data_IF_508367170728
#
_entry.id   IF_508367170728
#
_cell.length_a   1.000
_cell.length_b   1.000
_cell.length_c   1.000
_cell.angle_alpha   90.00
_cell.angle_beta   90.00
_cell.angle_gamma   90.00
#
_symmetry.space_group_name_H-M   'P 1'
#
loop_
_entity.id
_entity.type
_entity.pdbx_description
1 polymer ?
#
# COMPACT_ATOMS: atom_id res chain seq x y z
N UNK A 1 -21.19 23.22 -30.69
CA UNK A 1 -20.96 24.63 -30.26
C UNK A 1 -20.16 23.58 -28.79
N UNK A 2 -19.53 25.14 -28.01
CA UNK A 2 -18.55 24.27 -26.75
C UNK A 2 -19.36 23.63 -26.06
N UNK A 3 -20.61 24.32 -25.99
CA UNK A 3 -21.71 23.86 -24.63
C UNK A 3 -21.97 22.51 -25.24
N UNK A 4 -22.40 22.18 -26.53
CA UNK A 4 -22.93 20.25 -26.39
C UNK A 4 -21.34 19.59 -25.94
N UNK A 5 -19.85 19.94 -26.32
CA UNK A 5 -19.55 19.05 -26.27
C UNK A 5 -18.81 19.20 -24.33
N UNK A 6 -18.97 20.23 -23.48
CA UNK A 6 -19.39 20.40 -22.12
C UNK A 6 -20.36 19.85 -21.74
N UNK A 7 -21.60 19.43 -22.28
CA UNK A 7 -22.58 19.34 -21.51
C UNK A 7 -22.73 17.57 -21.39
N UNK A 8 -22.56 17.02 -22.68
CA UNK A 8 -22.60 15.46 -23.01
C UNK A 8 -20.94 14.93 -22.70
N UNK A 9 -20.10 15.63 -22.65
CA UNK A 9 -19.07 14.71 -22.21
C UNK A 9 -18.45 14.18 -20.88
N UNK A 10 -19.66 13.50 -20.23
CA UNK A 10 -18.84 13.11 -19.19
C UNK A 10 -18.35 11.47 -19.36
N UNK A 11 -17.83 11.75 -18.80
CA UNK A 11 -17.21 9.94 -19.17
C UNK A 11 -16.12 9.52 -17.96
N UNK A 12 -16.69 8.43 -17.20
CA UNK A 12 -15.53 7.19 -16.02
C UNK A 12 -16.06 8.58 -15.02
N UNK A 13 -16.62 9.73 -14.94
CA UNK A 13 -16.36 10.46 -13.48
C UNK A 13 -16.61 10.02 -11.82
N UNK A 14 -16.27 9.11 -11.58
CA UNK A 14 -16.93 8.81 -10.38
C UNK A 14 -17.45 9.21 -9.21
N UNK A 15 -16.86 10.05 -8.76
CA UNK A 15 -17.26 10.95 -7.59
C UNK A 15 -18.02 12.29 -8.44
N UNK A 16 -17.98 12.69 -9.21
CA UNK A 16 -18.44 13.93 -10.12
C UNK A 16 -20.01 13.40 -10.70
N UNK A 17 -20.08 11.93 -10.86
CA UNK A 17 -21.52 11.27 -11.31
C UNK A 17 -22.28 11.27 -9.61
N UNK A 18 -21.47 10.79 -8.61
CA UNK A 18 -22.02 10.85 -7.31
C UNK A 18 -22.74 12.02 -6.72
N UNK A 19 -21.63 13.00 -6.66
CA UNK A 19 -22.22 14.37 -5.91
C UNK A 19 -22.97 15.05 -7.06
N UNK A 20 -23.46 14.86 -8.55
CA UNK A 20 -24.87 15.36 -9.32
C UNK A 20 -25.48 14.24 -8.94
N UNK A 21 -25.46 13.35 -8.01
CA UNK A 21 -26.83 12.81 -7.57
C UNK A 21 -27.30 13.75 -5.70
N UNK A 22 -26.30 14.49 -5.22
CA UNK A 22 -26.46 15.18 -4.20
C UNK A 22 -26.77 16.25 -4.03
N UNK A 23 -26.31 16.90 -4.49
CA UNK A 23 -25.64 18.27 -4.91
C UNK A 23 -26.48 19.30 -6.29
N UNK A 24 -27.16 20.41 -6.14
CA UNK A 24 -27.49 20.84 -7.55
C UNK A 24 -26.44 20.87 -8.65
N UNK A 25 -27.16 20.43 -9.87
CA UNK A 25 -25.88 20.57 -10.88
C UNK A 25 -25.12 21.59 -11.46
N UNK A 26 -25.84 22.85 -10.84
CA UNK A 26 -25.06 23.96 -11.18
C UNK A 26 -23.35 24.16 -10.33
N UNK A 27 -23.35 23.18 -9.10
CA UNK A 27 -22.41 23.46 -8.26
C UNK A 27 -21.16 22.21 -8.68
N UNK A 28 -21.77 21.48 -9.25
CA UNK A 28 -20.73 20.35 -10.00
C UNK A 28 -20.46 20.36 -11.05
N UNK A 29 -21.29 20.81 -12.13
CA UNK A 29 -21.16 20.83 -13.55
C UNK A 29 -20.92 22.28 -13.53
N UNK A 30 -19.61 22.50 -13.80
CA UNK A 30 -18.99 23.58 -14.48
C UNK A 30 -19.01 24.62 -13.35
N UNK A 31 -19.14 24.34 -12.19
CA UNK A 31 -19.01 25.06 -11.13
C UNK A 31 -17.57 25.07 -9.69
N UNK A 32 -17.38 25.73 -9.08
CA UNK A 32 -16.61 25.49 -8.08
C UNK A 32 -16.30 24.22 -6.93
N UNK A 33 -17.26 23.28 -6.96
CA UNK A 33 -16.99 22.16 -6.00
C UNK A 33 -16.03 21.25 -6.43
N UNK A 34 -16.23 20.64 -7.16
CA UNK A 34 -14.73 19.26 -7.77
C UNK A 34 -13.57 20.55 -7.72
N UNK A 35 -13.41 21.30 -8.25
CA UNK A 35 -11.91 21.95 -8.54
C UNK A 35 -10.91 22.39 -7.12
N UNK A 36 -12.61 23.04 -5.79
CA UNK A 36 -12.40 23.34 -4.43
C UNK A 36 -11.71 21.93 -3.54
N UNK A 37 -12.51 20.69 -4.07
CA UNK A 37 -12.29 19.63 -3.05
C UNK A 37 -10.74 19.25 -3.71
N UNK A 38 -10.47 18.96 -4.97
CA UNK A 38 -9.46 18.63 -5.51
C UNK A 38 -8.31 19.29 -4.84
N UNK A 39 -8.58 20.81 -4.10
CA UNK A 39 -7.34 21.49 -4.17
C UNK A 39 -7.20 21.28 -2.61
N UNK A 40 -8.23 21.00 -2.19
CA UNK A 40 -8.14 20.52 -0.55
C UNK A 40 -7.42 19.06 -0.26
N UNK A 41 -8.04 18.11 -1.19
CA UNK A 41 -7.26 16.97 -1.52
C UNK A 41 -5.49 17.01 -1.21
N UNK A 42 -5.40 18.22 -2.32
CA UNK A 42 -3.97 17.93 -3.13
C UNK A 42 -3.30 18.36 -1.31
N UNK A 43 -3.76 19.86 -1.07
CA UNK A 43 -3.33 20.41 0.09
C UNK A 43 -2.91 19.43 1.26
N UNK A 44 -3.95 18.51 1.97
CA UNK A 44 -4.19 17.37 2.33
C UNK A 44 -3.06 16.73 2.07
N UNK A 45 -2.82 16.40 0.96
CA UNK A 45 -1.69 15.45 0.73
C UNK A 45 -0.08 15.79 0.63
N UNK A 46 -0.16 17.20 0.46
CA UNK A 46 0.96 17.77 0.66
C UNK A 46 1.30 18.52 2.43
N UNK A 47 0.51 18.75 3.17
CA UNK A 47 0.59 19.26 4.71
C UNK A 47 0.67 17.84 5.32
N UNK A 48 0.58 16.43 4.89
CA UNK A 48 0.31 15.76 5.62
C UNK A 48 1.61 14.37 5.30
N UNK A 49 2.54 15.09 4.15
CA UNK A 49 3.49 14.50 3.34
C UNK A 49 3.16 12.68 3.15
N UNK A 50 1.87 12.84 2.59
CA UNK A 50 1.26 11.60 3.25
C UNK A 50 1.76 10.22 1.57
N UNK A 51 3.26 10.34 1.49
CA UNK A 51 4.15 9.53 0.36
C UNK A 51 5.28 9.11 1.20
N UNK A 52 6.09 7.89 0.75
CA UNK A 52 7.11 7.27 1.12
C UNK A 52 8.31 7.69 0.01
N UNK A 53 7.76 7.32 -0.97
CA UNK A 53 8.92 8.24 -2.72
C UNK A 53 8.40 8.93 -3.35
N UNK A 54 9.05 9.95 -3.89
CA UNK A 54 8.25 10.86 -5.25
C UNK A 54 7.07 10.18 -6.10
N UNK A 55 7.54 8.56 -6.33
CA UNK A 55 6.64 8.05 -7.10
C UNK A 55 5.44 7.73 -6.74
N UNK A 56 5.46 7.35 -5.32
CA UNK A 56 4.08 7.03 -4.55
C UNK A 56 3.32 8.55 -4.44
N UNK A 57 3.72 9.57 -4.35
CA UNK A 57 4.06 11.22 -4.23
C UNK A 57 2.90 11.81 -5.74
N UNK A 58 3.93 11.20 -6.82
CA UNK A 58 3.23 11.66 -7.85
C UNK A 58 2.01 10.63 -8.41
N UNK A 59 1.51 9.57 -7.97
CA UNK A 59 0.91 8.30 -8.17
C UNK A 59 -0.50 9.06 -7.26
N UNK A 60 -0.44 10.02 -6.20
CA UNK A 60 -1.34 10.28 -5.70
C UNK A 60 -1.90 11.76 -6.13
N UNK A 61 -1.16 12.51 -6.75
CA UNK A 61 -1.53 13.66 -7.54
C UNK A 61 -2.32 13.35 -8.56
N UNK A 62 -1.77 12.56 -9.38
CA UNK A 62 -2.60 11.73 -10.66
C UNK A 62 -3.93 11.54 -10.03
N UNK A 63 -3.76 10.29 -9.50
CA UNK A 63 -4.67 9.96 -8.49
C UNK A 63 -6.03 10.84 -8.30
N UNK A 64 -5.58 11.56 -7.68
CA UNK A 64 -6.45 12.61 -7.00
C UNK A 64 -7.25 13.66 -8.08
N UNK A 65 -6.30 14.56 -9.25
CA UNK A 65 -6.53 14.73 -10.04
C UNK A 65 -7.57 13.96 -10.76
N UNK A 66 -7.61 12.63 -11.24
CA UNK A 66 -8.94 12.22 -12.27
C UNK A 66 -9.92 11.75 -11.44
N UNK A 67 -9.53 11.80 -9.85
CA UNK A 67 -10.57 11.49 -8.81
C UNK A 67 -11.61 12.31 -8.55
N UNK A 68 -11.49 13.69 -8.88
CA UNK A 68 -12.14 14.63 -8.70
C UNK A 68 -12.86 15.18 -10.65
N UNK A 69 -11.89 14.88 -11.53
CA UNK A 69 -12.32 15.08 -13.24
C UNK A 69 -13.53 14.81 -13.30
N UNK A 70 -14.60 15.77 -13.96
CA UNK A 70 -15.82 15.00 -14.90
C UNK A 70 -15.49 14.23 -15.82
N UNK A 71 -14.67 14.19 -16.22
CA UNK A 71 -14.39 12.99 -17.50
C UNK A 71 -12.63 12.71 -17.30
N UNK A 72 -12.82 11.06 -17.19
CA UNK A 72 -11.58 10.39 -17.41
C UNK A 72 -11.46 9.23 -18.40
N UNK A 73 -11.32 9.29 -19.81
CA UNK A 73 -10.73 8.63 -20.70
C UNK A 73 -10.07 7.49 -20.62
N UNK A 74 -9.78 6.24 -20.44
CA UNK A 74 -9.42 4.91 -20.01
C UNK A 74 -7.87 5.56 -20.46
N UNK A 75 -7.10 5.99 -21.24
CA UNK A 75 -6.08 6.45 -21.37
C UNK A 75 -5.54 7.45 -20.41
N UNK A 76 -6.17 7.94 -19.81
CA UNK A 76 -5.72 9.04 -18.84
C UNK A 76 -5.41 8.41 -17.77
N UNK A 77 -5.49 6.79 -17.18
CA UNK A 77 -5.03 6.10 -16.21
C UNK A 77 -3.77 5.94 -16.47
N UNK A 78 -3.34 5.70 -17.78
CA UNK A 78 -1.53 5.51 -18.40
C UNK A 78 -0.36 6.24 -17.55
N UNK A 79 -0.32 7.37 -17.04
CA UNK A 79 0.68 7.46 -15.77
C UNK A 79 0.29 7.12 -14.47
N UNK A 80 -0.59 6.34 -13.96
CA UNK A 80 -1.03 5.84 -12.81
C UNK A 80 -0.44 3.87 -13.07
N UNK A 81 -0.69 3.72 -14.39
CA UNK A 81 0.22 2.74 -14.42
C UNK A 81 1.26 2.59 -14.93
N UNK A 82 1.87 3.52 -15.16
CA UNK A 82 3.65 3.70 -15.52
C UNK A 82 3.88 3.87 -13.80
N UNK A 83 2.93 4.35 -12.61
CA UNK A 83 3.62 4.02 -11.56
C UNK A 83 3.78 3.37 -10.74
N UNK A 84 2.66 2.24 -11.20
CA UNK A 84 2.30 1.80 -10.21
C UNK A 84 3.24 0.78 -9.95
N UNK A 85 3.97 0.01 -10.37
CA UNK A 85 5.59 -0.75 -10.64
C UNK A 85 6.32 -0.71 -9.15
N UNK A 86 6.41 0.96 -9.40
CA UNK A 86 7.29 1.62 -8.18
C UNK A 86 6.64 1.91 -7.19
N UNK A 87 5.25 1.35 -6.79
CA UNK A 87 4.56 2.01 -5.81
C UNK A 87 4.45 0.61 -4.97
N UNK A 88 3.68 0.23 -3.45
CA UNK A 88 3.21 -0.70 -2.80
C UNK A 88 1.67 -0.55 -3.52
N UNK A 89 1.44 -0.10 -4.28
CA UNK A 89 0.05 0.26 -4.92
C UNK A 89 -0.22 -0.56 -5.90
N UNK A 90 -1.72 -1.14 -6.17
CA UNK A 90 -2.07 -2.29 -7.20
C UNK A 90 -3.37 -1.72 -8.06
N UNK A 91 -4.13 -0.99 -7.27
CA UNK A 91 -5.43 -0.10 -7.46
C UNK A 91 -5.44 0.02 -8.87
N UNK A 92 -4.47 0.94 -9.18
CA UNK A 92 -4.61 1.46 -10.97
C UNK A 92 -4.67 0.09 -11.77
N UNK A 93 -3.98 -1.17 -11.76
CA UNK A 93 -4.10 -2.05 -12.65
C UNK A 93 -5.93 -2.31 -12.91
N UNK A 94 -6.67 -2.44 -11.35
CA UNK A 94 -7.76 -2.55 -11.30
C UNK A 94 -8.89 -1.29 -11.88
N UNK A 95 -8.22 -0.41 -11.71
CA UNK A 95 -8.86 0.83 -12.28
C UNK A 95 -8.82 0.81 -13.81
N UNK A 96 -7.43 0.36 -14.61
CA UNK A 96 -7.22 0.44 -16.06
C UNK A 96 -8.52 -0.74 -16.59
N UNK A 97 -8.53 -2.07 -15.97
CA UNK A 97 -9.33 -3.46 -16.38
C UNK A 97 -10.59 -2.47 -16.19
N UNK A 98 -10.81 -2.19 -14.91
CA UNK A 98 -12.37 -1.81 -15.32
C UNK A 98 -13.20 -0.37 -16.26
N UNK A 99 -12.05 0.65 -16.11
CA UNK A 99 -12.47 1.11 -17.27
C UNK A 99 -12.46 1.05 -18.93
N UNK A 100 -11.86 -0.16 -19.26
CA UNK A 100 -12.36 -0.95 -20.31
C UNK A 100 -13.49 -0.92 -20.80
N UNK A 101 -14.65 -1.41 -20.44
CA UNK A 101 -16.13 -1.47 -20.82
C UNK A 101 -16.39 -0.35 -21.15
N UNK A 102 -16.03 0.79 -20.59
CA UNK A 102 -16.50 1.80 -20.75
C UNK A 102 -17.06 2.17 -22.57
N UNK A 103 -15.92 1.36 -22.91
CA UNK A 103 -15.81 1.95 -24.72
C UNK A 103 -17.08 1.23 -25.19
N UNK A 104 -17.90 0.69 -24.71
CA UNK A 104 -19.08 0.08 -25.08
C UNK A 104 -20.02 1.12 -25.38
N UNK A 105 -20.12 2.05 -24.83
CA UNK A 105 -21.09 3.42 -24.82
C UNK A 105 -20.54 3.54 -26.41
N UNK A 106 -19.59 3.62 -26.87
CA UNK A 106 -19.80 3.94 -28.32
C UNK A 106 -20.18 2.59 -29.59
N UNK A 107 -21.07 1.63 -28.84
CA UNK A 107 -21.57 0.51 -29.98
C UNK A 107 -22.96 1.01 -30.15
N UNK A 108 -23.65 1.78 -29.42
CA UNK A 108 -24.96 2.22 -29.28
C UNK A 108 -25.64 3.80 -29.47
N UNK A 109 -26.13 3.73 -30.14
CA UNK A 109 -26.85 5.44 -30.60
C UNK A 109 -28.35 5.33 -29.51
N UNK A 110 -28.55 6.56 -28.69
CA UNK A 110 -27.47 8.04 -28.45
C UNK A 110 -26.33 7.35 -27.53
N UNK A 111 -25.44 7.79 -27.39
CA UNK A 111 -24.25 7.61 -26.66
C UNK A 111 -24.08 7.01 -25.25
N UNK A 112 -24.93 6.37 -24.89
CA UNK A 112 -25.48 6.18 -23.07
C UNK A 112 -24.37 5.49 -22.78
N UNK A 113 -24.01 6.05 -21.13
CA UNK A 113 -22.74 5.21 -20.42
C UNK A 113 -23.42 4.63 -19.71
N UNK A 114 -22.67 2.95 -19.83
CA UNK A 114 -23.39 2.43 -18.77
C UNK A 114 -22.97 2.58 -17.22
N UNK A 115 -23.98 3.50 -16.82
CA UNK A 115 -23.83 3.83 -15.15
C UNK A 115 -23.66 2.83 -14.23
N UNK A 116 -24.75 1.95 -14.62
CA UNK A 116 -24.54 0.83 -13.20
C UNK A 116 -23.52 0.16 -13.42
N UNK A 117 -22.32 -0.05 -14.33
CA UNK A 117 -21.23 -0.53 -14.41
C UNK A 117 -20.20 0.37 -14.26
N UNK A 118 -20.38 1.51 -14.36
CA UNK A 118 -18.91 2.72 -13.93
C UNK A 118 -19.42 2.95 -11.96
N UNK A 119 -20.81 2.69 -11.62
CA UNK A 119 -21.06 2.53 -10.11
C UNK A 119 -19.93 2.14 -9.45
N UNK A 120 -20.87 0.41 -10.03
CA UNK A 120 -19.97 -0.62 -9.61
C UNK A 120 -18.35 -1.16 -9.71
N UNK A 121 -17.56 -0.52 -11.11
CA UNK A 121 -16.51 -0.34 -10.86
C UNK A 121 -15.87 0.69 -9.98
N UNK A 122 -16.35 1.60 -9.61
CA UNK A 122 -16.18 2.37 -8.44
C UNK A 122 -15.84 2.02 -7.08
N UNK A 123 -16.86 1.72 -6.99
CA UNK A 123 -17.56 0.80 -5.50
C UNK A 123 -16.21 -0.22 -5.40
N UNK A 124 -16.19 -1.28 -6.54
CA UNK A 124 -15.31 -2.40 -6.55
C UNK A 124 -13.47 -1.49 -6.45
N UNK A 125 -13.35 -0.21 -6.92
CA UNK A 125 -11.77 0.28 -7.18
C UNK A 125 -11.89 0.85 -5.42
N UNK A 126 -12.92 1.40 -5.26
CA UNK A 126 -12.49 2.22 -3.80
C UNK A 126 -12.45 1.01 -2.55
N UNK A 127 -12.98 -0.39 -2.94
CA UNK A 127 -12.83 -1.67 -2.20
C UNK A 127 -11.87 -2.08 -1.98
N UNK A 128 -10.96 -2.47 -3.02
CA UNK A 128 -9.51 -2.50 -3.51
C UNK A 128 -8.50 -1.19 -2.60
N UNK A 129 -8.87 -0.04 -3.04
CA UNK A 129 -7.95 0.94 -2.41
C UNK A 129 -8.30 1.35 -1.26
N UNK A 130 -9.46 0.87 -0.20
CA UNK A 130 -9.12 1.32 0.91
C UNK A 130 -8.52 -0.34 1.79
N UNK A 131 -8.62 -1.91 0.99
CA UNK A 131 -7.78 -2.52 1.29
C UNK A 131 -6.27 -2.49 1.29
N UNK A 132 -5.98 -2.28 0.43
CA UNK A 132 -4.49 -1.79 0.26
C UNK A 132 -4.05 -0.65 1.09
N UNK A 133 -4.79 0.49 1.04
CA UNK A 133 -4.43 1.24 2.40
C UNK A 133 -4.71 0.81 3.82
N UNK A 134 -5.60 -0.16 4.13
CA UNK A 134 -5.64 -0.65 5.66
C UNK A 134 -4.38 -1.79 5.64
N UNK A 135 -3.66 -2.69 4.56
CA UNK A 135 -2.86 -3.61 4.18
C UNK A 135 -0.92 -2.79 4.85
N UNK A 136 -1.29 -1.55 4.36
CA UNK A 136 -0.60 -0.56 4.76
C UNK A 136 -0.29 0.21 6.20
N UNK A 137 -1.11 0.58 7.36
CA UNK A 137 -1.24 0.64 8.24
C UNK A 137 -0.84 -0.13 8.84
N UNK A 138 -0.63 0.42 10.47
CA UNK A 138 0.53 -0.15 11.84
C UNK A 138 -0.82 -1.45 12.23
N UNK A 139 -2.59 -1.46 11.71
CA UNK A 139 -3.41 -2.30 12.24
C UNK A 139 -3.23 -3.46 11.05
N UNK A 140 -3.03 -3.83 9.71
CA UNK A 140 -2.44 -4.23 8.86
C UNK A 140 -1.60 -5.12 9.55
N UNK A 141 -0.39 -4.70 9.77
CA UNK A 141 1.28 -5.17 10.12
C UNK A 141 0.59 -5.86 11.13
N UNK A 142 0.15 -5.47 12.05
CA UNK A 142 -0.41 -5.95 13.38
C UNK A 142 -1.33 -7.51 13.01
N UNK A 143 -2.43 -7.37 12.24
CA UNK A 143 -3.04 -7.92 11.91
C UNK A 143 -2.38 -9.59 11.24
N UNK A 144 -1.59 -9.11 10.35
CA UNK A 144 -0.45 -10.14 9.03
C UNK A 144 0.08 -10.83 10.45
N UNK A 145 0.71 -10.14 11.51
CA UNK A 145 1.30 -10.89 12.28
C UNK A 145 0.70 -11.60 13.39
N UNK A 146 -0.67 -10.95 14.10
CA UNK A 146 -1.06 -12.45 14.47
C UNK A 146 -1.44 -13.50 13.47
N UNK A 147 -1.65 -13.78 12.29
CA UNK A 147 -1.78 -15.00 12.03
C UNK A 147 -0.52 -15.60 11.97
N UNK A 148 0.70 -15.38 12.24
CA UNK A 148 1.90 -15.95 12.45
C UNK A 148 2.18 -15.92 13.83
N UNK A 149 1.90 -15.45 14.50
CA UNK A 149 2.50 -15.69 16.05
C UNK A 149 1.92 -17.25 16.53
N UNK A 150 1.29 -17.58 16.73
CA UNK A 150 0.58 -19.03 17.26
C UNK A 150 1.30 -19.74 16.78
N UNK A 151 2.01 -19.65 15.41
CA UNK A 151 2.84 -21.04 14.71
C UNK A 151 4.51 -20.61 15.39
N UNK A 152 4.93 -19.30 15.75
CA UNK A 152 6.26 -18.96 16.13
C UNK A 152 6.87 -18.82 17.71
N UNK A 153 5.34 -18.72 18.58
CA UNK A 153 5.42 -18.63 19.81
C UNK A 153 5.91 -19.73 20.63
N UNK A 154 5.67 -21.03 20.36
CA UNK A 154 5.90 -22.17 20.96
C UNK A 154 7.80 -22.58 20.67
N UNK A 155 8.53 -22.01 19.52
CA UNK A 155 9.62 -22.38 19.18
C UNK A 155 10.52 -20.98 19.57
N UNK A 156 10.03 -20.10 19.84
CA UNK A 156 10.78 -18.91 20.55
C UNK A 156 11.27 -19.29 21.84
N UNK A 157 12.06 -18.95 22.43
CA UNK A 157 12.35 -19.28 23.76
C UNK A 157 11.83 -18.00 24.48
N UNK A 158 11.47 -18.47 25.65
CA UNK A 158 11.12 -16.90 26.78
C UNK A 158 12.27 -17.06 28.21
N UNK A 159 12.74 -15.79 27.87
CA UNK A 159 13.96 -15.32 29.65
C UNK A 159 15.31 -15.98 28.32
N UNK A 160 15.59 -16.18 27.09
CA UNK A 160 16.54 -16.07 26.41
C UNK A 160 16.36 -14.71 25.57
N UNK A 161 18.14 -14.74 24.62
CA UNK A 161 17.90 -13.75 23.97
C UNK A 161 17.42 -14.27 22.53
N UNK A 162 16.77 -13.62 21.87
CA UNK A 162 16.77 -13.66 20.75
C UNK A 162 16.79 -12.80 19.78
N UNK A 163 17.07 -12.74 18.50
CA UNK A 163 17.55 -12.34 17.26
C UNK A 163 16.47 -12.46 15.68
N UNK A 164 15.94 -11.35 15.76
CA UNK A 164 14.99 -11.32 14.59
C UNK A 164 15.64 -10.59 13.53
N UNK A 165 16.11 -11.44 12.51
CA UNK A 165 16.83 -11.01 11.35
C UNK A 165 15.95 -10.50 10.05
N UNK A 166 15.84 -9.38 9.39
CA UNK A 166 15.09 -9.01 8.94
C UNK A 166 13.56 -8.36 9.33
N UNK A 167 13.97 -7.46 10.40
CA UNK A 167 12.70 -6.90 10.84
C UNK A 167 11.56 -6.65 10.49
N UNK A 168 11.64 -6.08 9.51
CA UNK A 168 10.68 -5.62 8.42
C UNK A 168 9.98 -3.92 9.01
N UNK A 169 8.81 -4.45 9.33
CA UNK A 169 7.38 -3.37 9.70
C UNK A 169 7.64 -3.45 11.38
N UNK A 170 8.26 -4.44 12.04
CA UNK A 170 8.50 -4.72 13.49
C UNK A 170 7.30 -5.58 14.21
N UNK A 171 6.06 -5.75 13.08
CA UNK A 171 4.68 -5.89 14.06
C UNK A 171 5.11 -7.27 14.75
N UNK A 172 5.96 -8.09 13.86
CA UNK A 172 5.97 -9.64 14.78
C UNK A 172 7.13 -9.18 15.90
N UNK A 173 7.91 -9.03 15.74
CA UNK A 173 9.00 -8.49 16.94
C UNK A 173 8.04 -7.70 18.51
N UNK A 174 7.27 -6.98 17.60
CA UNK A 174 6.54 -6.26 18.76
C UNK A 174 5.41 -7.23 19.79
N UNK A 175 5.22 -8.33 19.05
CA UNK A 175 3.90 -9.22 19.03
C UNK A 175 4.93 -10.32 20.06
N UNK A 176 6.15 -10.46 19.92
CA UNK A 176 6.68 -11.52 20.46
C UNK A 176 7.65 -10.54 21.86
N UNK A 177 7.39 -9.61 21.89
CA UNK A 177 8.07 -8.30 22.91
C UNK A 177 6.91 -8.51 23.59
N UNK A 178 5.57 -8.22 23.61
CA UNK A 178 4.52 -8.23 24.15
C UNK A 178 4.19 -9.06 25.35
N UNK A 179 4.23 -10.80 24.59
CA UNK A 179 4.47 -11.66 25.00
C UNK A 179 6.09 -12.49 25.98
N UNK A 180 6.36 -11.33 26.30
CA UNK A 180 7.63 -11.20 26.93
C UNK A 180 9.10 -12.02 26.80
N UNK A 181 8.99 -11.70 25.00
CA UNK A 181 10.49 -12.37 24.67
C UNK A 181 12.04 -11.50 24.40
N UNK A 182 12.86 -10.87 24.80
CA UNK A 182 13.62 -10.63 24.99
C UNK A 182 14.67 -10.95 23.43
N UNK A 183 13.81 -9.97 22.32
CA UNK A 183 14.01 -9.37 21.22
C UNK A 183 15.20 -8.56 20.78
N UNK A 184 16.21 -8.98 20.24
CA UNK A 184 17.18 -7.92 19.29
C UNK A 184 16.94 -8.13 18.09
N UNK A 185 16.46 -6.89 17.33
CA UNK A 185 15.91 -6.66 15.64
C UNK A 185 17.13 -6.29 14.90
N UNK A 186 17.68 -6.80 13.95
CA UNK A 186 18.32 -6.12 12.90
C UNK A 186 17.51 -6.18 11.55
N UNK A 187 17.91 -4.70 10.57
CA UNK A 187 17.74 -4.76 9.33
C UNK A 187 18.34 -4.06 8.53
N UNK A 188 18.37 -4.29 6.92
CA UNK A 188 19.10 -3.50 6.59
C UNK A 188 18.82 -2.11 6.00
N UNK A 189 17.07 -1.71 6.64
CA UNK A 189 16.74 -0.52 6.74
C UNK A 189 15.58 -0.53 7.87
N UNK A 190 15.56 0.65 8.73
CA UNK A 190 14.55 0.55 9.37
C UNK A 190 13.35 1.02 8.89
N UNK A 191 12.14 0.27 8.68
CA UNK A 191 10.64 0.21 8.24
C UNK A 191 9.59 0.10 9.51
N UNK A 192 10.40 0.57 11.02
CA UNK A 192 9.47 -0.03 12.00
C UNK A 192 8.60 1.06 11.77
N UNK A 193 7.03 0.47 11.96
CA UNK A 193 5.65 1.38 12.17
C UNK A 193 5.89 1.45 13.51
N UNK A 194 6.63 0.76 14.24
CA UNK A 194 6.39 1.06 16.08
C UNK A 194 7.69 1.14 16.73
N UNK A 195 7.57 2.69 17.34
CA UNK A 195 8.13 3.13 18.39
C UNK A 195 8.81 2.85 19.24
N UNK A 196 8.98 1.46 19.69
CA UNK A 196 9.00 0.85 20.74
C UNK A 196 10.32 -0.71 20.14
N UNK A 197 10.06 -0.51 18.60
CA UNK A 197 10.93 -1.94 17.64
C UNK A 197 11.78 -0.63 16.87
N UNK A 198 13.49 -1.19 17.38
CA UNK A 198 14.53 -0.41 16.57
C UNK A 198 15.59 -1.50 16.38
N UNK A 199 14.95 -1.92 14.84
CA UNK A 199 15.97 -2.33 14.09
C UNK A 199 17.76 -1.52 13.96
N UNK A 200 18.38 -2.50 14.49
CA UNK A 200 19.84 -2.10 14.28
C UNK A 200 19.93 -2.40 12.60
N UNK A 201 20.70 -1.46 11.78
CA UNK A 201 20.42 -1.08 10.66
C UNK A 201 21.77 -1.70 10.21
N UNK A 202 22.30 -2.80 9.09
CA UNK A 202 22.94 -3.49 9.06
C UNK A 202 23.75 -3.36 7.41
N UNK A 203 24.52 -4.07 7.47
CA UNK A 203 24.84 -3.79 5.61
C UNK A 203 24.80 -5.22 4.78
N UNK A 204 23.99 -6.05 5.86
CA UNK A 204 23.54 -7.39 4.78
C UNK A 204 25.21 -8.41 4.82
N UNK A 205 25.97 -7.98 5.13
CA UNK A 205 27.48 -8.83 4.75
C UNK A 205 27.71 -9.93 6.16
N UNK A 206 27.46 -9.42 7.36
CA UNK A 206 27.49 -10.18 8.25
C UNK A 206 27.07 -9.82 9.58
N UNK A 207 26.83 -10.43 10.30
CA UNK A 207 25.54 -9.67 11.60
C UNK A 207 26.93 -9.16 12.82
N UNK A 208 27.03 -8.18 13.47
CA UNK A 208 27.53 -7.27 14.67
C UNK A 208 27.53 -8.37 15.65
N UNK A 209 27.38 -9.75 15.84
CA UNK A 209 27.70 -10.51 17.15
C UNK A 209 28.42 -11.40 16.91
N UNK A 210 28.35 -11.60 18.42
CA UNK A 210 29.60 -12.83 18.95
C UNK A 210 29.34 -14.18 18.36
N UNK A 211 29.95 -15.40 18.69
CA UNK A 211 29.65 -16.24 18.22
C UNK A 211 28.40 -16.98 19.28
N UNK A 212 27.26 -17.73 19.48
CA UNK A 212 26.55 -18.18 20.16
C UNK A 212 25.52 -17.22 21.00
N UNK A 213 25.43 -15.96 20.89
CA UNK A 213 25.10 -14.83 21.06
C UNK A 213 23.51 -15.13 21.73
N UNK A 214 22.94 -15.38 20.78
CA UNK A 214 21.48 -15.75 21.21
C UNK A 214 20.92 -17.12 21.11
N UNK A 215 19.82 -17.47 22.12
CA UNK A 215 19.87 -18.52 21.96
C UNK A 215 18.41 -19.03 20.90
N UNK A 216 18.16 -18.30 20.03
CA UNK A 216 16.96 -18.49 18.85
C UNK A 216 17.27 -17.18 17.65
N UNK A 217 17.43 -17.86 16.63
CA UNK A 217 17.50 -16.91 15.57
C UNK A 217 16.38 -16.65 14.43
N UNK A 218 15.92 -15.77 14.48
CA UNK A 218 14.07 -16.07 13.53
C UNK A 218 14.78 -14.80 12.07
N UNK A 219 14.53 -15.86 11.08
CA UNK A 219 14.85 -15.46 9.82
C UNK A 219 13.24 -15.53 8.69
N UNK A 220 12.22 -14.77 9.57
CA UNK A 220 10.88 -15.05 9.07
C UNK A 220 10.71 -14.33 7.68
N UNK A 221 10.52 -14.52 6.29
CA UNK A 221 10.30 -13.68 4.99
C UNK A 221 11.64 -13.36 4.23
N UNK A 222 12.39 -13.86 5.02
CA UNK A 222 13.71 -13.05 4.67
C UNK A 222 14.60 -13.53 2.97
N UNK A 223 14.90 -14.53 3.47
CA UNK A 223 16.12 -14.96 2.91
C UNK A 223 15.57 -15.10 1.29
N UNK A 224 14.63 -14.44 0.88
CA UNK A 224 14.32 -14.00 -1.19
C UNK A 224 14.55 -12.86 -1.09
N UNK A 225 15.14 -11.96 -0.05
CA UNK A 225 15.74 -10.60 -0.25
C UNK A 225 17.18 -10.26 -0.13
N UNK A 226 18.07 -11.68 -0.09
CA UNK A 226 19.70 -11.92 -0.03
C UNK A 226 19.89 -12.53 -1.35
N UNK A 227 21.05 -11.67 -1.72
CA UNK A 227 21.84 -12.40 -2.84
C UNK A 227 22.66 -13.97 -2.70
N UNK A 228 22.80 -14.05 -1.22
CA UNK A 228 23.11 -15.33 -0.56
C UNK A 228 22.69 -15.87 0.46
N UNK A 229 21.54 -16.67 0.29
CA UNK A 229 21.11 -17.59 1.15
C UNK A 229 21.55 -18.21 2.50
N UNK A 230 22.47 -18.97 1.98
CA UNK A 230 23.48 -19.97 2.64
C UNK A 230 24.49 -19.08 3.67
N UNK A 231 25.03 -17.98 3.31
CA UNK A 231 26.05 -17.23 3.69
C UNK A 231 25.29 -16.57 5.09
N UNK A 232 23.96 -16.05 4.88
CA UNK A 232 22.86 -15.43 5.67
C UNK A 232 22.75 -16.76 6.75
N UNK A 233 22.36 -17.55 6.30
CA UNK A 233 22.09 -18.92 7.40
C UNK A 233 23.23 -19.19 8.42
N UNK A 234 24.40 -19.58 7.45
CA UNK A 234 26.01 -19.70 8.20
C UNK A 234 25.85 -18.95 9.26
N UNK A 235 25.67 -17.42 9.40
CA UNK A 235 25.81 -16.09 9.89
C UNK A 235 24.55 -16.26 11.18
N UNK A 236 23.37 -16.58 10.71
CA UNK A 236 22.13 -16.97 11.53
C UNK A 236 22.93 -18.55 12.81
N UNK A 237 23.46 -19.42 11.81
CA UNK A 237 23.87 -20.52 12.74
C UNK A 237 25.40 -20.02 13.74
N UNK A 238 25.97 -19.23 12.82
CA UNK A 238 26.90 -18.55 13.97
C UNK A 238 26.82 -18.27 15.43
N UNK A 239 25.68 -17.25 15.15
CA UNK A 239 25.41 -15.95 16.00
C UNK A 239 24.63 -17.15 17.26
N UNK A 240 23.32 -17.58 17.02
CA UNK A 240 22.72 -17.86 17.16
C UNK A 240 22.81 -19.96 17.63
N UNK A 241 22.33 -20.38 18.95
CA UNK A 241 22.06 -22.18 19.02
C UNK A 241 21.11 -22.59 18.43
N UNK A 242 19.43 -21.71 17.88
CA UNK A 242 18.68 -22.84 17.33
C UNK A 242 18.05 -21.23 16.07
N UNK A 243 17.94 -22.12 14.87
CA UNK A 243 17.25 -21.22 13.66
C UNK A 243 16.04 -21.14 12.80
N UNK A 244 14.55 -20.47 13.61
CA UNK A 244 13.89 -20.99 12.98
C UNK A 244 13.61 -20.03 11.52
N UNK A 245 12.80 -20.57 10.70
CA UNK A 245 12.93 -20.24 8.74
C UNK A 245 11.10 -20.19 8.66
N UNK A 246 10.76 -19.28 8.24
CA UNK A 246 9.17 -19.36 7.69
C UNK A 246 9.28 -18.37 6.08
#
# INVERSE_FOLDING_TARGET
SLRLYAAHFEFFGGLYEALKVLLPEAWVKGGSVMPLLMVLALSALFLKRAWRTPEEGFLWVVAIYLGFSSTVHPWYIVPLLALAPFTPYRWPYWYAALAVPTYLTYTVLPWEQPYGWVGAAYVFLLLVLALELMVHTRAGALFRARLKTPRLLPLVPAGAPVLDIGTGNGALARLLQEEGRDMTTVDVIDKSLFPEVHPTVIDGRGLPFQYGSFRCVLLITVLHHTRSQEQLLREAARVGEEVVVM
#
